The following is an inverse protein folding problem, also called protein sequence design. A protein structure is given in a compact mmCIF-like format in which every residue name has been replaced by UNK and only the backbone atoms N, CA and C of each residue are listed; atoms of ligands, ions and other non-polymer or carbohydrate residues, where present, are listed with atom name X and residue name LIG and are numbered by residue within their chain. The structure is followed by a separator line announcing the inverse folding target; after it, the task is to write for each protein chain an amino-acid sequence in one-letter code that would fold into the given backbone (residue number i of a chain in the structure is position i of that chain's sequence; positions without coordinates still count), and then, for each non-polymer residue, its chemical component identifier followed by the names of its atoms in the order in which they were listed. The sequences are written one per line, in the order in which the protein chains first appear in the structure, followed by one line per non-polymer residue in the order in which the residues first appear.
data_IF_700455755142
#
_entry.id   IF_700455755142
#
_cell.length_a   1.000
_cell.length_b   1.000
_cell.length_c   1.000
_cell.angle_alpha   90.00
_cell.angle_beta   90.00
_cell.angle_gamma   90.00
#
_symmetry.space_group_name_H-M   'P 1'
#
loop_
_entity.id
_entity.type
_entity.pdbx_description
1 polymer ?
#
# COMPACT_ATOMS: atom_id res chain seq x y z
N UNK A 1 2.70 -2.29 12.33
CA UNK A 1 2.56 -1.27 12.79
C UNK A 1 3.72 -0.44 13.28
N UNK A 2 3.68 0.66 12.15
CA UNK A 2 4.22 1.55 12.02
C UNK A 2 4.23 3.27 12.98
N UNK A 3 5.02 3.82 13.08
CA UNK A 3 4.93 4.82 14.09
C UNK A 3 4.04 5.58 14.20
N UNK A 4 3.55 6.40 12.80
CA UNK A 4 2.72 7.44 12.47
C UNK A 4 1.85 7.13 11.27
N UNK A 5 2.00 5.54 11.08
CA UNK A 5 1.27 5.01 10.00
C UNK A 5 -0.15 4.76 9.74
N UNK A 6 -0.75 4.78 8.69
CA UNK A 6 -1.87 4.51 7.78
C UNK A 6 -1.69 3.15 7.43
N UNK A 7 -2.68 2.06 6.97
CA UNK A 7 -2.53 0.77 7.07
C UNK A 7 -2.57 1.14 5.54
N UNK A 8 -2.56 0.82 4.57
CA UNK A 8 -3.00 0.42 3.46
C UNK A 8 -3.29 -0.91 2.51
N UNK A 9 -4.57 -0.96 2.08
CA UNK A 9 -5.06 -1.95 1.95
C UNK A 9 -4.85 -1.72 0.33
N UNK A 10 -4.89 -3.39 0.04
CA UNK A 10 -4.99 -3.50 -1.59
C UNK A 10 -5.01 -4.67 -1.82
N UNK A 11 -5.31 -5.35 -2.86
CA UNK A 11 -5.31 -6.37 -4.15
C UNK A 11 -4.12 -7.07 -4.33
N UNK A 12 -4.10 -7.77 -4.14
CA UNK A 12 -2.35 -8.38 -5.07
C UNK A 12 -2.94 -8.72 -6.32
N UNK A 13 -2.20 -8.40 -7.62
CA UNK A 13 -2.16 -8.54 -8.92
C UNK A 13 -3.07 -7.31 -9.41
N UNK A 14 -3.71 -6.40 -8.63
CA UNK A 14 -3.30 -5.03 -9.29
C UNK A 14 -2.48 -4.54 -9.96
N UNK A 15 -2.59 -3.89 -10.79
CA UNK A 15 -0.78 -3.42 -11.78
C UNK A 15 -0.74 -1.88 -11.01
N UNK A 16 -1.76 -1.47 -10.44
CA UNK A 16 -1.54 0.04 -9.78
C UNK A 16 -1.81 -0.23 -8.57
N UNK A 17 -1.78 -1.53 -7.49
CA UNK A 17 -1.92 -1.12 -6.16
C UNK A 17 -0.73 -0.73 -5.62
N UNK A 18 0.36 -1.56 -6.44
CA UNK A 18 1.72 -1.25 -5.74
C UNK A 18 2.75 -0.61 -7.50
N UNK A 19 4.09 -0.08 -6.68
CA UNK A 19 4.94 0.03 -7.99
C UNK A 19 5.42 -1.87 -8.42
N UNK A 20 5.66 -1.63 -9.51
CA UNK A 20 6.09 -3.01 -10.23
C UNK A 20 7.31 -3.62 -9.68
N UNK A 21 8.08 -3.07 -9.32
CA UNK A 21 8.90 -4.01 -8.27
C UNK A 21 9.08 -4.14 -7.15
N UNK A 22 7.81 -3.64 -6.28
CA UNK A 22 7.40 -4.02 -4.82
C UNK A 22 6.14 -5.62 -4.87
N UNK A 23 5.30 -5.73 -5.72
CA UNK A 23 4.74 -6.55 -6.17
C UNK A 23 5.26 -8.26 -6.11
N UNK A 24 6.38 -8.58 -6.64
CA UNK A 24 6.97 -10.11 -7.20
C UNK A 24 7.53 -9.65 -5.27
N UNK A 25 7.76 -8.67 -4.90
CA UNK A 25 8.98 -8.85 -3.33
C UNK A 25 7.68 -8.77 -1.84
N UNK A 26 6.54 -8.37 -2.21
CA UNK A 26 5.54 -9.17 -1.64
C UNK A 26 5.42 -10.61 -1.23
N UNK A 27 5.48 -11.41 -2.24
CA UNK A 27 5.30 -12.52 -2.51
C UNK A 27 6.03 -13.83 -1.65
N UNK A 28 5.33 -14.11 -1.08
CA UNK A 28 5.64 -15.22 0.10
C UNK A 28 6.20 -14.63 1.55
N UNK A 29 5.72 -13.36 1.58
CA UNK A 29 6.17 -13.02 3.09
C UNK A 29 5.28 -13.25 4.13
N UNK A 30 5.48 -13.37 5.16
CA UNK A 30 4.52 -13.93 6.10
C UNK A 30 4.34 -12.41 6.80
N UNK A 31 2.88 -12.39 7.48
CA UNK A 31 2.43 -11.36 8.26
C UNK A 31 3.29 -11.01 9.28
N UNK A 32 3.48 -9.65 10.01
CA UNK A 32 4.50 -9.13 10.74
C UNK A 32 5.75 -8.91 10.08
N UNK A 33 5.92 -9.34 9.02
CA UNK A 33 7.07 -9.39 8.38
C UNK A 33 7.85 -7.89 7.56
N UNK A 34 8.95 -7.56 7.72
CA UNK A 34 9.20 -6.21 6.94
C UNK A 34 10.07 -6.73 6.04
N UNK A 35 10.17 -6.00 4.83
CA UNK A 35 11.27 -5.77 3.94
C UNK A 35 11.49 -4.45 3.08
N UNK A 36 12.76 -4.31 2.68
CA UNK A 36 13.00 -3.39 1.65
C UNK A 36 13.80 -3.37 0.85
N UNK A 37 12.92 -2.93 -0.44
CA UNK A 37 12.78 -3.24 -1.82
C UNK A 37 13.36 -1.57 -2.42
N UNK A 38 14.55 -1.92 -3.57
CA UNK A 38 15.06 -1.04 -3.87
C UNK A 38 14.07 -1.24 -5.92
N UNK A 39 13.42 0.26 -5.73
CA UNK A 39 12.49 0.24 -6.61
C UNK A 39 12.91 1.22 -7.81
N UNK A 40 13.82 0.70 -8.82
CA UNK A 40 14.37 1.63 -9.59
C UNK A 40 13.33 2.48 -10.62
N UNK A 41 13.26 3.67 -11.36
CA UNK A 41 12.41 4.11 -11.63
C UNK A 41 11.31 4.07 -12.59
N UNK A 42 11.80 3.10 -13.57
CA UNK A 42 11.01 2.29 -14.67
C UNK A 42 9.79 1.60 -14.02
N UNK A 43 10.22 0.98 -12.68
CA UNK A 43 9.30 -0.33 -11.86
C UNK A 43 8.47 0.47 -11.03
N UNK A 44 8.77 1.99 -10.73
CA UNK A 44 8.14 3.10 -9.59
C UNK A 44 6.81 3.38 -9.56
N UNK A 45 6.64 4.66 -9.68
CA UNK A 45 5.51 5.83 -9.78
C UNK A 45 6.18 6.45 -11.04
N UNK A 46 5.41 5.44 -11.74
CA UNK A 46 5.90 6.00 -13.58
C UNK A 46 4.73 7.08 -14.24
N UNK A 47 3.42 6.67 -13.13
CA UNK A 47 2.18 7.13 -13.56
C UNK A 47 1.53 7.97 -12.14
N UNK A 48 0.67 8.74 -12.12
CA UNK A 48 -0.53 9.08 -11.59
C UNK A 48 -1.04 8.48 -10.90
N UNK A 49 -1.41 6.88 -11.00
CA UNK A 49 -2.13 6.00 -10.63
C UNK A 49 -1.57 4.95 -9.59
N UNK A 50 -0.34 4.97 -9.78
CA UNK A 50 0.30 3.70 -9.14
C UNK A 50 0.11 4.28 -7.40
N UNK A 51 -0.67 3.61 -6.84
CA UNK A 51 -0.13 3.40 -5.21
C UNK A 51 0.93 2.63 -4.50
N UNK A 52 0.78 2.99 -3.34
CA UNK A 52 0.36 3.67 -2.46
C UNK A 52 0.86 5.53 -2.66
N UNK A 53 -0.12 6.32 -2.25
CA UNK A 53 0.51 7.69 -2.36
C UNK A 53 0.90 8.24 -1.14
N UNK A 54 1.90 8.86 -1.00
CA UNK A 54 2.07 9.64 0.34
C UNK A 54 0.87 10.76 0.94
N UNK A 55 0.92 10.38 2.30
CA UNK A 55 -0.51 10.55 2.97
C UNK A 55 -0.17 12.17 3.26
N UNK A 56 0.79 13.00 2.80
CA UNK A 56 0.87 14.32 3.07
C UNK A 56 1.89 15.04 1.91
N UNK A 57 1.19 16.52 1.79
CA UNK A 57 1.36 16.88 0.54
C UNK A 57 3.21 17.34 0.57
N UNK A 58 3.84 17.13 1.51
CA UNK A 58 5.46 17.64 1.59
C UNK A 58 5.91 15.82 1.08
N UNK A 59 5.63 14.98 1.47
CA UNK A 59 6.14 13.73 1.13
C UNK A 59 5.70 13.12 -0.51
N UNK A 60 4.24 13.61 -0.70
CA UNK A 60 4.04 14.01 -2.14
C UNK A 60 4.65 14.36 -2.98
N UNK A 61 5.07 15.94 -2.97
CA UNK A 61 6.35 16.83 -3.40
C UNK A 61 7.38 15.94 -3.60
N UNK A 62 7.90 15.58 -2.56
CA UNK A 62 9.61 14.87 -2.67
C UNK A 62 9.47 13.33 -3.26
N UNK A 63 8.14 12.71 -3.04
CA UNK A 63 7.99 11.41 -4.25
C UNK A 63 8.49 12.23 -5.70
N UNK A 64 7.54 12.85 -5.72
CA UNK A 64 7.24 13.71 -6.93
C UNK A 64 8.69 14.33 -8.13
N UNK A 65 9.46 15.11 -7.33
CA UNK A 65 11.05 15.56 -6.94
C UNK A 65 12.12 14.44 -7.36
N UNK A 66 11.41 13.06 -6.87
CA UNK A 66 13.15 11.65 -6.80
C UNK A 66 12.21 10.76 -7.59
N UNK A 67 11.20 10.80 -8.03
CA UNK A 67 10.55 9.25 -9.09
C UNK A 67 11.64 8.82 -10.11
N UNK A 68 12.29 9.73 -10.16
CA UNK A 68 13.71 9.68 -12.03
C UNK A 68 14.68 8.90 -11.09
N UNK A 69 15.03 8.35 -10.07
CA UNK A 69 15.89 7.81 -9.08
C UNK A 69 15.43 6.95 -8.69
N UNK A 70 16.64 5.61 -8.25
CA UNK A 70 16.13 4.61 -7.41
C UNK A 70 15.62 5.19 -5.77
N UNK A 71 14.11 4.37 -5.53
CA UNK A 71 13.50 4.52 -4.18
C UNK A 71 13.99 3.54 -3.31
N UNK A 72 14.42 3.56 -2.43
CA UNK A 72 14.34 2.61 -1.15
C UNK A 72 12.74 2.62 -0.64
N UNK A 73 12.10 1.65 -0.88
CA UNK A 73 10.77 1.12 -0.07
C UNK A 73 10.94 0.44 1.41
N UNK A 74 9.99 0.76 2.28
CA UNK A 74 10.46 -0.51 3.36
C UNK A 74 8.59 -0.55 3.58
N UNK A 75 8.49 -1.94 3.53
CA UNK A 75 7.08 -2.56 3.24
C UNK A 75 7.08 -3.35 4.66
N UNK A 76 6.03 -3.32 5.63
CA UNK A 76 5.18 -3.65 6.74
C UNK A 76 4.34 -4.77 6.44
N UNK A 77 4.14 -5.82 6.58
CA UNK A 77 3.59 -6.77 6.21
C UNK A 77 2.47 -6.75 7.30
N UNK A 78 1.24 -5.86 7.55
CA UNK A 78 0.28 -6.26 8.87
C UNK A 78 -0.28 -7.82 8.52
N UNK A 79 -1.43 -7.51 7.40
CA UNK A 79 -2.30 -9.16 7.38
C UNK A 79 -2.67 -9.30 6.24
N UNK A 80 -2.68 -10.69 5.79
CA UNK A 80 -3.46 -11.21 4.74
C UNK A 80 -4.69 -11.46 4.82
N UNK A 81 -5.27 -11.16 3.73
CA UNK A 81 -7.00 -11.66 3.52
C UNK A 81 -6.64 -12.57 2.49
N UNK A 82 -7.71 -13.73 2.36
CA UNK A 82 -7.95 -14.01 0.82
C UNK A 82 -8.82 -14.11 0.32
N UNK A 83 -9.05 -13.91 -0.59
CA UNK A 83 -10.64 -13.51 -1.24
C UNK A 83 -11.90 -14.58 -1.12
N UNK A 84 -11.48 -15.91 -1.53
CA UNK A 84 -12.23 -17.30 -0.92
C UNK A 84 -12.64 -17.39 0.57
N UNK A 85 -11.87 -16.27 1.53
CA UNK A 85 -12.75 -16.76 3.02
C UNK A 85 -13.43 -15.85 3.49
N UNK A 86 -14.70 -16.05 3.79
CA UNK A 86 -15.74 -14.82 4.67
C UNK A 86 -15.00 -14.15 5.39
N UNK A 87 -15.30 -12.79 5.10
CA UNK A 87 -15.08 -11.67 6.15
C UNK A 87 -15.26 -11.98 7.82
N UNK A 88 -14.16 -12.12 8.45
CA UNK A 88 -14.33 -12.47 9.85
C UNK A 88 -14.64 -11.45 10.29
N UNK A 89 -15.06 -11.81 11.87
CA UNK A 89 -16.08 -10.50 12.40
C UNK A 89 -14.56 -9.32 13.05
N UNK A 90 -13.31 -9.88 13.07
CA UNK A 90 -12.48 -8.55 13.00
C UNK A 90 -11.95 -7.82 12.23
N UNK A 91 -12.72 -8.51 10.63
CA UNK A 91 -12.31 -7.91 9.45
C UNK A 91 -13.47 -6.78 9.21
N UNK A 92 -14.49 -7.46 9.49
CA UNK A 92 -15.76 -6.63 9.52
C UNK A 92 -15.81 -5.20 10.46
N UNK A 93 -15.44 -5.45 11.34
CA UNK A 93 -14.89 -4.32 12.38
C UNK A 93 -13.91 -3.52 11.86
N UNK A 94 -12.84 -3.48 11.56
CA UNK A 94 -11.88 -3.00 10.89
C UNK A 94 -12.72 -2.18 9.62
N UNK A 95 -14.01 -2.71 8.55
CA UNK A 95 -14.31 -2.09 7.73
C UNK A 95 -15.28 -1.33 8.43
N UNK A 96 -15.89 -1.14 9.62
CA UNK A 96 -16.97 -0.53 10.20
C UNK A 96 -16.14 0.70 11.08
N UNK A 97 -15.18 0.58 11.75
CA UNK A 97 -15.01 1.54 12.08
C UNK A 97 -14.46 2.64 11.77
N UNK A 98 -15.55 3.39 12.70
CA UNK A 98 -15.54 4.69 12.07
C UNK A 98 -14.22 5.81 12.01
N UNK A 99 -13.53 5.80 11.49
CA UNK A 99 -12.42 6.71 10.86
C UNK A 99 -11.91 6.27 9.78
N UNK A 100 -12.03 5.70 8.39
CA UNK A 100 -11.93 5.36 7.39
C UNK A 100 -13.22 5.45 6.04
N UNK A 101 -13.35 6.71 6.55
CA UNK A 101 -14.42 7.50 5.57
C UNK A 101 -14.40 8.09 4.65
N UNK A 102 -13.32 8.27 3.91
CA UNK A 102 -13.17 8.85 2.60
C UNK A 102 -13.93 7.88 1.38
N UNK A 103 -15.28 8.84 1.54
CA UNK A 103 -15.74 8.24 -0.35
C UNK A 103 -17.13 7.63 -0.29
N UNK A 104 -18.69 7.52 0.79
CA UNK A 104 -19.67 7.11 0.40
C UNK A 104 -20.41 8.18 0.59
N UNK A 105 -20.41 8.63 -1.21
CA UNK A 105 -21.94 9.65 -1.02
C UNK A 105 -23.20 9.14 -0.98
N UNK A 106 -24.32 9.17 -0.39
CA UNK A 106 -25.35 8.62 -0.54
C UNK A 106 -26.01 9.19 -2.07
N UNK A 107 -27.11 8.49 -2.69
CA UNK A 107 -27.55 9.26 -3.52
C UNK A 107 -28.33 10.35 -3.40
#
# INVERSE_FOLDING_TARGET
RGRDGATYKFVLGDPNALPRAVSPAILGMREGGRRRVLVPPALGWVNGDVNPKPPTFGAGRRLANHREEPLLMEVDLVRVRKSDEPLSEADLRDELAPGIWGGFKLP
#
